data_IF_516204864585
#
_entry.id   IF_516204864585
#
_cell.length_a   1.000
_cell.length_b   1.000
_cell.length_c   1.000
_cell.angle_alpha   90.00
_cell.angle_beta   90.00
_cell.angle_gamma   90.00
#
_symmetry.space_group_name_H-M   'P 1'
#
loop_
_entity.id
_entity.type
_entity.pdbx_description
1 polymer ?
#
# COMPACT_ATOMS: atom_id res chain seq x y z
N UNK A 1 35.34 -5.23 18.94
CA UNK A 1 34.92 -5.73 17.69
C UNK A 1 33.46 -4.91 17.62
N UNK A 2 33.45 -3.38 16.87
CA UNK A 2 32.50 -3.21 16.74
C UNK A 2 31.20 -3.76 15.91
N UNK A 3 30.24 -4.28 15.86
CA UNK A 3 29.39 -4.85 15.37
C UNK A 3 28.77 -4.13 14.23
N UNK A 4 28.89 -3.99 13.38
CA UNK A 4 28.47 -3.48 12.34
C UNK A 4 26.73 -3.80 12.27
N UNK A 5 26.32 -2.41 12.06
CA UNK A 5 24.77 -1.84 12.52
C UNK A 5 24.04 -2.31 11.16
N UNK A 6 22.82 -3.03 11.73
CA UNK A 6 21.96 -3.52 10.46
C UNK A 6 21.67 -2.13 9.76
N UNK A 7 21.07 -2.06 8.39
CA UNK A 7 20.29 -1.01 8.20
C UNK A 7 19.33 -1.39 7.68
N UNK A 8 18.36 -0.78 7.82
CA UNK A 8 16.50 -1.01 7.41
C UNK A 8 16.71 -0.09 6.37
N UNK A 9 16.29 -0.73 4.75
CA UNK A 9 15.49 0.30 3.43
C UNK A 9 14.08 0.47 4.05
N UNK A 10 13.13 1.34 3.51
CA UNK A 10 11.91 1.83 3.77
C UNK A 10 11.46 2.52 2.67
N UNK A 11 10.58 1.80 1.81
CA UNK A 11 9.98 2.85 0.59
C UNK A 11 9.04 3.29 0.99
N UNK A 12 9.18 4.52 1.34
CA UNK A 12 7.86 5.53 1.42
C UNK A 12 8.49 6.62 2.24
N UNK A 13 8.61 7.75 1.94
CA UNK A 13 9.10 9.23 2.67
C UNK A 13 8.11 9.64 3.33
N UNK A 14 6.64 9.51 3.71
CA UNK A 14 5.78 9.84 4.38
C UNK A 14 6.08 10.52 6.32
N UNK A 15 5.09 10.76 7.09
CA UNK A 15 4.98 10.62 8.59
C UNK A 15 5.15 8.97 9.12
N UNK A 16 4.92 8.12 8.45
CA UNK A 16 4.57 6.66 8.87
C UNK A 16 6.00 6.51 8.41
N UNK A 17 7.01 6.70 7.02
CA UNK A 17 8.31 6.50 7.02
C UNK A 17 9.01 7.30 8.32
N UNK A 18 8.88 8.18 8.69
CA UNK A 18 9.86 8.82 9.49
C UNK A 18 10.07 8.37 10.87
N UNK A 19 8.35 7.94 11.65
CA UNK A 19 8.18 7.30 12.80
C UNK A 19 8.74 6.06 12.76
N UNK A 20 8.63 5.38 11.90
CA UNK A 20 9.44 4.36 11.58
C UNK A 20 11.15 4.37 11.25
N UNK A 21 11.14 5.14 10.86
CA UNK A 21 12.98 5.43 10.88
C UNK A 21 13.78 5.82 12.34
N UNK A 22 12.33 6.60 12.80
CA UNK A 22 13.25 7.33 14.29
C UNK A 22 12.82 6.01 15.08
N UNK A 23 12.02 5.25 15.00
CA UNK A 23 11.61 3.85 15.89
C UNK A 23 12.93 2.50 15.21
N UNK A 24 13.56 2.61 14.72
CA UNK A 24 14.49 1.58 14.03
C UNK A 24 15.36 2.49 14.72
N UNK A 25 15.94 3.43 14.44
CA UNK A 25 17.06 4.12 15.01
C UNK A 25 17.69 4.26 16.30
N UNK A 26 16.44 4.47 17.20
CA UNK A 26 16.29 4.03 18.69
C UNK A 26 16.76 2.62 19.12
N UNK A 27 15.98 1.51 18.90
CA UNK A 27 16.61 -0.03 18.47
C UNK A 27 17.63 -0.14 17.46
N UNK A 28 18.65 0.92 18.07
CA UNK A 28 20.23 0.57 17.13
C UNK A 28 20.43 0.34 15.83
N UNK A 29 19.57 0.47 14.71
CA UNK A 29 19.51 -0.23 13.86
C UNK A 29 19.97 1.29 12.59
N UNK A 30 20.80 1.44 11.59
CA UNK A 30 20.58 2.58 10.91
C UNK A 30 19.11 2.30 9.44
N UNK A 31 18.95 3.35 8.80
CA UNK A 31 17.79 3.29 7.74
C UNK A 31 18.34 3.84 6.43
N UNK A 32 17.71 3.22 5.76
CA UNK A 32 17.94 4.19 3.93
C UNK A 32 16.40 4.20 3.58
N UNK A 33 16.30 5.56 3.92
CA UNK A 33 15.15 6.09 2.90
C UNK A 33 14.88 6.17 1.47
N UNK A 34 13.90 5.00 0.53
CA UNK A 34 14.05 5.50 -0.80
C UNK A 34 12.21 6.14 -1.09
N UNK A 35 12.64 7.11 -1.39
CA UNK A 35 11.41 8.24 -2.01
C UNK A 35 11.36 8.94 -3.25
N UNK A 36 10.72 9.34 -4.31
CA UNK A 36 11.06 9.96 -5.35
C UNK A 36 10.86 11.82 -4.50
N UNK A 37 10.54 12.12 -3.21
CA UNK A 37 10.21 13.23 -2.79
C UNK A 37 11.59 13.49 -2.41
N UNK A 38 12.34 14.52 -2.81
CA UNK A 38 13.07 15.66 -2.24
C UNK A 38 12.92 16.33 -0.96
N UNK A 39 11.83 16.22 -0.32
CA UNK A 39 11.06 16.94 0.66
C UNK A 39 10.24 16.27 1.88
N UNK A 40 10.79 15.11 1.96
CA UNK A 40 10.42 14.16 2.30
C UNK A 40 10.36 13.98 3.85
N UNK A 41 8.83 14.28 4.47
CA UNK A 41 9.48 14.04 5.90
C UNK A 41 10.30 12.70 7.01
N UNK A 42 10.35 11.44 6.16
CA UNK A 42 11.48 10.55 6.84
C UNK A 42 12.80 10.75 7.01
N UNK A 43 13.06 11.39 5.89
CA UNK A 43 14.50 12.37 5.62
C UNK A 43 15.20 12.31 7.07
N UNK A 44 14.17 12.96 8.00
CA UNK A 44 15.09 13.78 9.06
C UNK A 44 15.19 13.04 9.98
N UNK A 45 14.72 11.57 9.96
CA UNK A 45 15.10 10.61 10.91
C UNK A 45 16.27 9.66 10.06
N UNK A 46 16.47 9.15 8.71
CA UNK A 46 17.26 8.39 8.12
C UNK A 46 18.75 8.73 8.55
N UNK A 47 19.35 7.59 8.32
CA UNK A 47 20.94 7.74 7.99
C UNK A 47 21.15 7.82 6.91
N UNK A 48 20.50 7.32 5.35
CA UNK A 48 20.75 7.25 4.53
C UNK A 48 19.46 7.56 3.71
N UNK A 49 19.38 8.78 2.52
CA UNK A 49 18.46 8.82 1.31
C UNK A 49 18.94 8.08 -0.07
N UNK A 50 17.86 7.63 -0.18
CA UNK A 50 17.94 7.21 -1.84
C UNK A 50 16.28 8.09 -2.71
N UNK A 51 16.87 9.18 -3.21
CA UNK A 51 15.54 9.76 -3.69
C UNK A 51 15.59 9.57 -5.68
N UNK A 52 14.97 9.12 -5.67
CA UNK A 52 14.45 8.20 -6.91
C UNK A 52 13.25 7.77 -7.70
N UNK A 53 12.82 7.91 -8.45
CA UNK A 53 11.46 7.36 -9.17
C UNK A 53 11.25 5.50 -8.68
N UNK A 54 9.91 4.88 -8.00
CA UNK A 54 9.93 3.83 -7.20
C UNK A 54 10.34 2.84 -8.67
N UNK A 55 10.40 3.06 -10.01
CA UNK A 55 10.79 2.27 -11.00
C UNK A 55 11.93 2.55 -11.95
N UNK A 56 13.15 2.90 -10.75
CA UNK A 56 14.57 3.05 -11.33
C UNK A 56 15.27 1.74 -11.35
N UNK A 57 15.37 1.01 -11.85
CA UNK A 57 16.00 0.09 -11.54
C UNK A 57 17.62 0.12 -11.05
N UNK A 58 18.13 1.46 -12.07
CA UNK A 58 19.51 1.39 -11.38
C UNK A 58 19.99 1.93 -10.10
N UNK A 59 18.78 2.57 -9.62
CA UNK A 59 19.11 2.99 -8.07
C UNK A 59 18.21 1.90 -7.02
N UNK A 60 17.38 1.56 -7.64
CA UNK A 60 17.13 -0.49 -6.91
C UNK A 60 18.16 -0.94 -6.71
N UNK A 61 18.57 -1.77 -7.76
CA UNK A 61 19.81 -2.20 -7.38
C UNK A 61 20.89 -1.80 -6.29
N UNK A 62 21.20 -0.40 -6.39
CA UNK A 62 21.97 0.41 -5.67
C UNK A 62 21.35 0.13 -3.80
N UNK A 63 20.26 0.66 -3.81
CA UNK A 63 19.43 0.28 -2.40
C UNK A 63 19.25 -0.86 -1.65
N UNK A 64 19.21 -1.76 -2.83
CA UNK A 64 19.08 -3.10 -2.37
C UNK A 64 20.55 -3.71 -1.44
N UNK A 65 21.35 -3.33 -2.65
CA UNK A 65 22.90 -3.45 -1.70
C UNK A 65 23.31 -2.76 -0.24
N UNK A 66 22.93 -1.83 -0.68
CA UNK A 66 23.01 -1.06 0.93
C UNK A 66 22.37 -0.84 1.45
N UNK A 67 21.38 -2.03 2.03
CA UNK A 67 20.61 -2.39 3.00
C UNK A 67 20.72 -4.13 3.11
N UNK A 68 20.07 -4.15 4.66
CA UNK A 68 20.09 -5.68 4.70
C UNK A 68 18.57 -6.45 4.88
N UNK A 69 17.84 -5.34 5.50
CA UNK A 69 16.30 -5.82 5.53
C UNK A 69 15.52 -4.82 4.72
N UNK A 70 14.38 -4.69 3.99
CA UNK A 70 13.66 -3.90 3.11
C UNK A 70 12.01 -4.18 3.41
N UNK A 71 11.33 -2.57 4.00
CA UNK A 71 10.02 -2.62 4.60
C UNK A 71 9.25 -1.42 3.84
N UNK A 72 8.03 -1.89 3.20
CA UNK A 72 7.34 -0.53 2.62
C UNK A 72 6.46 0.14 3.58
N UNK A 73 6.21 1.23 3.32
CA UNK A 73 5.38 2.29 4.37
C UNK A 73 4.38 2.75 3.17
N UNK A 74 5.07 2.74 2.21
CA UNK A 74 3.89 3.44 0.93
C UNK A 74 2.92 2.42 -0.05
N UNK A 75 1.62 2.39 0.51
CA UNK A 75 1.48 1.28 -0.08
C UNK A 75 1.05 1.14 -1.16
N UNK A 76 1.49 2.31 -2.29
CA UNK A 76 1.22 2.49 -3.41
C UNK A 76 2.26 2.19 -4.61
N UNK A 77 3.38 1.72 -4.01
CA UNK A 77 4.33 1.33 -5.03
C UNK A 77 3.96 0.28 -5.91
N UNK A 78 4.50 0.49 -7.04
CA UNK A 78 3.94 -0.50 -7.93
C UNK A 78 4.93 -2.14 -7.73
N UNK A 79 3.41 -2.90 -8.36
CA UNK A 79 4.05 -4.17 -7.98
C UNK A 79 5.04 -4.86 -8.89
N UNK A 80 5.69 -4.05 -9.91
CA UNK A 80 6.77 -4.51 -11.03
C UNK A 80 7.95 -4.21 -9.86
N UNK A 81 8.07 -3.22 -9.27
CA UNK A 81 8.89 -2.77 -8.21
C UNK A 81 9.05 -3.58 -7.18
N UNK A 82 7.57 -4.05 -6.08
CA UNK A 82 7.47 -5.07 -5.18
C UNK A 82 8.24 -6.27 -5.21
N UNK A 83 8.11 -6.80 -6.79
CA UNK A 83 8.39 -7.75 -7.41
C UNK A 83 9.84 -8.02 -7.69
N UNK A 84 10.31 -7.03 -7.80
CA UNK A 84 12.00 -6.57 -8.28
C UNK A 84 12.94 -6.77 -6.83
N UNK A 85 12.13 -6.45 -5.83
CA UNK A 85 13.02 -5.83 -4.81
C UNK A 85 12.91 -7.24 -4.12
N UNK A 86 11.31 -8.20 -4.02
CA UNK A 86 11.33 -9.62 -3.55
C UNK A 86 12.23 -10.82 -3.72
N UNK A 87 12.76 -10.53 -4.97
CA UNK A 87 14.20 -11.14 -5.43
C UNK A 87 15.53 -11.30 -4.28
N UNK A 88 15.34 -10.40 -3.70
CA UNK A 88 16.51 -10.32 -3.02
C UNK A 88 17.03 -11.01 -1.92
N UNK A 89 15.28 -11.15 -1.58
CA UNK A 89 15.14 -12.03 -0.26
C UNK A 89 14.88 -11.21 1.10
N UNK A 90 15.54 -9.90 1.08
CA UNK A 90 15.57 -8.99 1.91
C UNK A 90 13.48 -7.89 2.21
N UNK A 91 12.63 -8.45 1.63
CA UNK A 91 11.93 -7.69 1.74
C UNK A 91 10.30 -8.18 2.90
N UNK A 92 10.21 -7.33 3.62
CA UNK A 92 9.46 -7.98 4.46
C UNK A 92 7.93 -6.63 4.75
N UNK A 93 6.79 -7.20 4.63
CA UNK A 93 6.22 -8.12 4.44
C UNK A 93 6.85 -9.00 3.16
N UNK A 94 6.20 -10.06 3.16
CA UNK A 94 6.19 -10.85 1.78
C UNK A 94 5.76 -10.01 0.57
N UNK A 95 5.79 -9.83 -0.95
CA UNK A 95 5.41 -9.65 -2.08
C UNK A 95 3.77 -10.25 -2.47
N UNK A 96 3.46 -10.81 -1.63
CA UNK A 96 2.09 -11.84 -2.14
C UNK A 96 1.37 -10.81 -0.61
N UNK A 97 1.90 -10.32 0.53
CA UNK A 97 1.08 -10.47 1.32
C UNK A 97 0.79 -8.49 0.94
N UNK A 98 1.61 -7.85 0.13
CA UNK A 98 1.98 -6.22 -0.20
C UNK A 98 0.77 -6.47 -1.18
N UNK A 99 0.36 -7.29 -2.07
CA UNK A 99 0.04 -7.37 -3.20
C UNK A 99 -1.81 -7.68 -2.63
N UNK A 100 -1.83 -8.32 -1.68
CA UNK A 100 -3.21 -8.13 -0.90
C UNK A 100 -3.52 -7.25 -0.62
N UNK A 101 -3.06 -6.82 0.33
CA UNK A 101 -3.01 -5.19 0.97
C UNK A 101 -3.05 -3.95 0.20
N UNK A 102 -2.91 -4.36 -0.96
CA UNK A 102 -2.89 -3.03 -2.13
C UNK A 102 -4.50 -3.13 -2.99
N UNK A 103 -5.06 -3.99 -3.03
CA UNK A 103 -6.20 -4.21 -3.37
C UNK A 103 -7.77 -4.62 -2.07
N UNK A 104 -8.99 -3.76 -2.03
CA UNK A 104 -9.64 -4.41 -1.08
C UNK A 104 -10.59 -5.34 -1.47
N UNK A 105 -10.39 -5.81 -3.18
CA UNK A 105 -11.29 -7.17 -3.17
C UNK A 105 -10.12 -8.34 -2.98
N UNK A 106 -8.75 -7.92 -2.58
CA UNK A 106 -8.09 -9.32 -2.94
C UNK A 106 -7.90 -9.49 -0.95
N UNK A 107 -7.98 -8.24 -0.30
CA UNK A 107 -7.83 -8.23 1.15
C UNK A 107 -9.70 -9.26 1.46
N UNK A 108 -10.99 -8.70 0.94
CA UNK A 108 -11.82 -9.57 1.32
C UNK A 108 -11.76 -11.16 1.03
N UNK A 109 -11.46 -11.30 -0.37
CA UNK A 109 -11.19 -12.58 -0.59
C UNK A 109 -10.33 -13.58 0.76
N UNK A 110 -9.17 -13.42 0.38
CA UNK A 110 -8.14 -13.33 1.56
C UNK A 110 -8.98 -13.65 2.80
N UNK A 111 -9.33 -12.90 3.51
CA UNK A 111 -10.10 -13.15 4.53
C UNK A 111 -11.56 -14.28 4.54
N UNK A 112 -12.05 -14.23 3.62
CA UNK A 112 -13.18 -15.17 3.31
C UNK A 112 -12.60 -16.63 3.04
N UNK A 113 -11.28 -16.42 2.53
CA UNK A 113 -10.78 -17.89 2.32
C UNK A 113 -10.29 -18.43 3.61
N UNK A 114 -9.83 -17.33 4.24
CA UNK A 114 -9.26 -18.05 5.77
C UNK A 114 -9.99 -17.56 6.95
N UNK A 115 -11.14 -17.54 6.38
CA UNK A 115 -12.52 -17.82 7.72
C UNK A 115 -12.59 -16.80 8.40
N UNK A 116 -11.56 -15.39 8.36
CA UNK A 116 -11.98 -14.44 8.86
C UNK A 116 -13.02 -13.72 8.34
N UNK A 117 -14.07 -13.43 9.31
CA UNK A 117 -15.13 -12.30 9.59
C UNK A 117 -14.81 -11.31 9.02
N UNK A 118 -15.79 -10.92 7.79
CA UNK A 118 -15.53 -9.81 6.69
C UNK A 118 -17.10 -9.29 6.76
N UNK A 119 -17.38 -7.92 6.34
CA UNK A 119 -18.88 -7.38 5.91
C UNK A 119 -18.98 -8.22 4.67
N UNK A 120 -20.09 -8.29 3.84
CA UNK A 120 -20.74 -9.11 2.93
C UNK A 120 -20.27 -7.67 1.79
N UNK A 121 -19.82 -8.22 0.42
CA UNK A 121 -19.30 -7.74 -0.24
C UNK A 121 -19.25 -7.96 -1.81
N UNK A 122 -19.31 -7.21 -2.47
CA UNK A 122 -19.53 -7.32 -3.97
C UNK A 122 -18.30 -6.27 -5.06
N UNK A 123 -17.92 -7.09 -6.08
CA UNK A 123 -17.14 -6.59 -6.81
C UNK A 123 -17.83 -5.87 -8.17
N UNK A 124 -17.29 -4.44 -8.15
CA UNK A 124 -17.63 -3.43 -9.15
C UNK A 124 -17.19 -3.28 -9.97
N UNK A 125 -17.03 -4.06 -11.80
CA UNK A 125 -16.15 -3.47 -12.67
C UNK A 125 -16.99 -2.88 -13.68
N UNK A 126 -18.00 -2.83 -13.43
CA UNK A 126 -19.25 -2.49 -14.89
C UNK A 126 -20.40 -1.87 -13.90
N UNK A 127 -21.18 -0.78 -14.39
CA UNK A 127 -22.34 -0.19 -14.02
C UNK A 127 -23.69 -1.75 -13.73
N UNK A 128 -23.60 -2.25 -14.54
CA UNK A 128 -24.27 -3.20 -14.37
C UNK A 128 -24.27 -4.29 -12.80
N UNK A 129 -23.23 -4.22 -12.56
CA UNK A 129 -22.70 -4.90 -10.97
C UNK A 129 -23.64 -4.08 -10.16
N UNK A 130 -23.50 -3.01 -10.15
CA UNK A 130 -24.64 -2.70 -9.22
C UNK A 130 -25.49 -2.91 -8.77
N UNK A 131 -26.34 -3.74 -10.16
CA UNK A 131 -27.73 -4.47 -9.91
C UNK A 131 -28.04 -5.50 -9.02
N UNK A 132 -26.97 -5.83 -8.64
CA UNK A 132 -26.78 -7.42 -8.00
C UNK A 132 -26.86 -6.98 -6.35
N UNK A 133 -26.81 -5.89 -5.91
CA UNK A 133 -26.56 -5.38 -4.06
C UNK A 133 -27.50 -5.16 -3.61
N UNK A 134 -28.17 -5.55 -2.60
CA UNK A 134 -29.19 -5.05 -2.02
C UNK A 134 -28.99 -3.75 -1.04
N UNK A 135 -29.84 -2.71 -1.66
CA UNK A 135 -30.05 -1.86 -1.04
C UNK A 135 -30.82 -1.17 0.15
N UNK A 136 -31.19 -2.04 0.72
CA UNK A 136 -31.83 -1.96 2.13
C UNK A 136 -31.45 -2.03 3.22
N UNK A 137 -30.09 -1.73 3.57
CA UNK A 137 -29.04 -1.17 4.13
C UNK A 137 -27.92 -0.18 3.67
N UNK A 138 -27.86 0.87 4.89
CA UNK A 138 -26.86 1.22 4.21
C UNK A 138 -24.88 0.68 4.17
N UNK A 139 -24.78 1.30 2.52
CA UNK A 139 -23.51 0.36 2.62
C UNK A 139 -22.60 1.61 1.79
N UNK A 140 -21.46 0.73 1.83
CA UNK A 140 -20.10 1.93 1.21
C UNK A 140 -19.44 1.21 -0.32
N UNK A 141 -19.28 2.23 -1.28
CA UNK A 141 -18.63 1.95 -2.26
C UNK A 141 -17.03 2.62 -2.03
N UNK A 142 -16.21 1.57 -2.58
CA UNK A 142 -14.62 2.11 -2.44
C UNK A 142 -14.15 2.01 -3.56
N UNK A 143 -13.52 2.84 -4.28
CA UNK A 143 -12.31 2.31 -4.91
C UNK A 143 -11.51 0.64 -4.51
N UNK A 144 -11.18 -0.16 -5.41
CA UNK A 144 -10.30 -1.12 -4.78
C UNK A 144 -8.76 -0.72 -4.61
N UNK A 145 -8.36 0.15 -5.07
CA UNK A 145 -7.06 0.28 -5.14
C UNK A 145 -6.83 2.38 -4.87
N UNK A 146 -5.66 2.47 -4.47
CA UNK A 146 -5.81 4.31 -4.57
C UNK A 146 -6.34 4.83 -3.59
N UNK A 147 -7.02 4.52 -2.68
CA UNK A 147 -8.00 5.03 -2.24
C UNK A 147 -7.17 5.64 -0.52
N UNK A 148 -6.99 6.84 -0.23
CA UNK A 148 -6.63 7.20 1.16
C UNK A 148 -7.46 8.31 2.00
N UNK A 149 -7.46 8.46 2.83
CA UNK A 149 -7.96 9.37 3.75
C UNK A 149 -9.55 9.68 3.36
N UNK A 150 -9.94 8.69 3.39
CA UNK A 150 -11.43 9.13 3.01
C UNK A 150 -11.81 9.42 1.42
N UNK A 151 -10.60 9.36 0.47
CA UNK A 151 -10.97 9.80 -0.57
C UNK A 151 -11.15 8.14 -1.24
N UNK A 152 -11.66 8.33 -2.60
CA UNK A 152 -12.22 6.98 -3.30
C UNK A 152 -13.04 6.11 -2.57
N UNK A 153 -14.09 6.55 -1.61
CA UNK A 153 -14.89 6.17 -0.93
C UNK A 153 -16.26 6.68 -0.59
N UNK A 154 -17.55 6.79 -0.76
CA UNK A 154 -18.55 7.12 -0.37
C UNK A 154 -19.92 6.21 0.09
N UNK A 155 -20.59 6.60 1.15
CA UNK A 155 -21.55 6.30 1.24
C UNK A 155 -22.56 6.12 0.60
N UNK A 156 -23.57 5.46 0.57
CA UNK A 156 -24.70 5.25 -0.15
C UNK A 156 -25.52 4.58 0.64
N UNK A 157 -27.13 4.54 -0.18
CA UNK A 157 -28.17 4.10 0.45
C UNK A 157 -29.07 3.42 -0.61
N UNK A 158 -29.06 4.15 -2.31
CA UNK A 158 -29.72 4.03 -3.07
C UNK A 158 -28.98 3.01 -4.34
N UNK A 159 -29.36 2.35 -5.05
CA UNK A 159 -28.75 2.25 -6.15
C UNK A 159 -27.36 3.76 -7.13
N UNK A 160 -29.00 4.24 -7.78
CA UNK A 160 -28.51 5.97 -8.28
C UNK A 160 -27.24 6.13 -7.37
N UNK A 161 -27.12 6.20 -6.36
CA UNK A 161 -26.14 6.87 -5.41
C UNK A 161 -25.03 6.15 -5.88
N UNK A 162 -24.85 4.53 -5.72
CA UNK A 162 -23.80 3.70 -5.97
C UNK A 162 -23.25 4.23 -7.44
N UNK A 163 -24.23 4.19 -8.67
CA UNK A 163 -24.02 4.67 -9.97
C UNK A 163 -23.31 5.98 -10.02
N UNK A 164 -23.89 6.86 -9.10
CA UNK A 164 -23.25 8.14 -9.18
C UNK A 164 -21.63 8.25 -8.57
N UNK A 165 -21.47 7.63 -7.61
CA UNK A 165 -20.21 7.10 -7.18
C UNK A 165 -19.01 6.42 -7.87
N UNK A 166 -19.58 5.43 -8.46
CA UNK A 166 -19.03 5.02 -9.39
C UNK A 166 -18.31 5.56 -10.71
N UNK A 167 -19.44 6.59 -11.46
CA UNK A 167 -18.64 7.72 -12.38
C UNK A 167 -17.90 8.85 -11.98
N UNK A 168 -18.40 8.98 -10.85
CA UNK A 168 -17.22 10.20 -9.93
C UNK A 168 -15.82 9.63 -9.85
N UNK A 169 -15.92 8.15 -9.14
CA UNK A 169 -14.51 7.34 -9.40
C UNK A 169 -14.06 7.17 -10.49
N UNK A 170 -14.28 7.48 -12.17
CA UNK A 170 -13.82 7.39 -13.44
C UNK A 170 -14.12 6.10 -13.68
N UNK A 171 -14.90 5.68 -13.67
CA UNK A 171 -15.10 4.02 -13.88
C UNK A 171 -14.46 2.76 -13.36
N UNK A 172 -13.42 3.53 -12.28
CA UNK A 172 -12.62 2.29 -11.57
C UNK A 172 -13.11 1.37 -10.99
N UNK A 173 -12.54 0.05 -11.11
CA UNK A 173 -13.09 -0.86 -10.27
C UNK A 173 -13.11 -0.57 -8.79
N UNK A 174 -14.66 -1.14 -8.04
CA UNK A 174 -14.72 -0.78 -7.02
C UNK A 174 -15.07 -1.91 -6.14
N UNK A 175 -14.97 -1.75 -4.93
CA UNK A 175 -15.42 -2.71 -4.22
C UNK A 175 -17.14 -2.49 -3.54
N UNK A 176 -18.13 -3.06 -3.24
CA UNK A 176 -19.19 -2.59 -2.33
C UNK A 176 -19.57 -3.26 -1.41
N UNK A 177 -19.73 -2.69 -0.04
CA UNK A 177 -19.89 -3.05 1.14
C UNK A 177 -20.63 -2.82 2.18
#
# INVERSE_FOLDING_TARGET
MTHKKKTIGIFGGGQLGMLLAEAAKNIGFETNIYCPDHESPAFKFATNQTIAEYGDKQNLVKFIKSVDYITIEFENIPQNTINFIAKSGKLFPSSDAIKISQDRLMEKDFCVKNQIATNEYTNVVNISDLSHWNYDKKSVIKTRQLGYDGKGQRVINTKSEAEEAFKEFGNRPCILE
#
